data_IF_758156323483
#
_entry.id   IF_758156323483
#
_cell.length_a   1.000
_cell.length_b   1.000
_cell.length_c   1.000
_cell.angle_alpha   90.00
_cell.angle_beta   90.00
_cell.angle_gamma   90.00
#
_symmetry.space_group_name_H-M   'P 1'
#
loop_
_entity.id
_entity.type
_entity.pdbx_description
1 polymer ?
#
# COMPACT_ATOMS: atom_id res chain seq x y z
N UNK A 1 4.04 15.40 -18.57
CA UNK A 1 3.94 14.43 -19.06
C UNK A 1 3.68 14.95 -20.63
N UNK A 2 4.73 14.53 -21.35
CA UNK A 2 4.43 14.82 -22.65
C UNK A 2 3.64 14.20 -23.78
N UNK A 3 2.81 14.14 -24.31
CA UNK A 3 2.29 14.12 -25.65
C UNK A 3 2.58 14.93 -26.60
N UNK A 4 3.92 14.44 -27.62
CA UNK A 4 4.46 15.06 -28.61
C UNK A 4 5.48 16.51 -28.16
N UNK A 5 4.84 17.61 -28.60
CA UNK A 5 5.62 18.94 -28.69
C UNK A 5 4.47 19.54 -27.17
N UNK A 6 4.00 19.32 -27.05
CA UNK A 6 2.55 19.60 -26.03
C UNK A 6 3.27 19.16 -24.34
N UNK A 7 3.24 20.21 -23.64
CA UNK A 7 3.62 20.20 -22.31
C UNK A 7 2.35 20.22 -21.57
N UNK A 8 1.45 18.76 -21.63
CA UNK A 8 0.03 18.94 -20.79
C UNK A 8 0.35 19.26 -19.41
N UNK A 9 0.35 20.41 -19.55
CA UNK A 9 -0.19 20.85 -17.60
C UNK A 9 -1.29 20.43 -17.08
N UNK A 10 -1.04 19.18 -16.55
CA UNK A 10 -1.98 18.84 -15.71
C UNK A 10 -1.36 19.02 -13.89
N UNK A 11 -2.52 18.81 -13.46
CA UNK A 11 -2.69 19.03 -11.56
C UNK A 11 -2.16 18.29 -10.94
N UNK A 12 -2.51 16.81 -11.93
CA UNK A 12 -1.90 15.81 -11.03
C UNK A 12 -0.90 14.90 -11.78
N UNK A 13 0.05 14.15 -11.26
CA UNK A 13 1.45 13.32 -11.70
C UNK A 13 1.22 12.10 -11.27
N UNK A 14 1.37 10.98 -12.12
CA UNK A 14 2.05 9.65 -11.63
C UNK A 14 2.85 9.33 -11.28
N UNK A 15 3.40 9.63 -10.21
CA UNK A 15 4.43 8.81 -9.46
C UNK A 15 4.59 7.72 -8.71
N UNK A 16 5.53 7.02 -8.90
CA UNK A 16 6.24 5.61 -7.98
C UNK A 16 7.22 6.14 -6.96
N UNK A 17 6.76 6.04 -5.81
CA UNK A 17 8.22 6.32 -4.96
C UNK A 17 7.47 5.81 -3.67
N UNK A 18 8.29 5.45 -2.78
CA UNK A 18 7.99 5.31 -1.27
C UNK A 18 7.67 5.86 -0.90
N UNK A 19 7.31 7.35 -0.38
CA UNK A 19 6.98 8.63 -0.12
C UNK A 19 5.75 8.24 -0.26
N UNK A 20 4.78 8.00 -1.70
CA UNK A 20 3.52 7.72 -1.58
C UNK A 20 2.78 7.06 -0.69
N UNK A 21 3.52 6.03 -0.01
CA UNK A 21 3.11 4.90 0.63
C UNK A 21 3.38 5.22 2.20
N UNK A 22 4.09 6.66 2.56
CA UNK A 22 3.60 6.75 3.48
C UNK A 22 2.49 7.70 4.07
N UNK A 23 2.07 8.84 2.74
CA UNK A 23 1.01 9.86 2.89
C UNK A 23 0.08 9.01 2.93
N UNK A 24 -0.26 7.70 2.28
CA UNK A 24 -1.54 6.72 2.64
C UNK A 24 -1.69 5.69 3.95
N UNK A 25 -0.11 5.58 4.47
CA UNK A 25 -0.31 5.14 5.71
C UNK A 25 -1.22 6.44 6.81
N UNK A 26 -0.42 7.45 6.83
CA UNK A 26 -0.84 9.17 7.57
C UNK A 26 -2.55 8.89 7.33
N UNK A 27 -2.87 9.14 6.18
CA UNK A 27 -4.31 8.97 5.63
C UNK A 27 -5.06 7.84 6.79
N UNK A 28 -4.58 6.43 6.50
CA UNK A 28 -5.32 5.93 7.03
C UNK A 28 -5.81 5.48 8.53
N UNK A 29 -4.60 6.54 8.93
CA UNK A 29 -3.77 6.70 10.75
C UNK A 29 -4.73 7.67 11.19
N UNK A 30 -5.07 8.57 10.14
CA UNK A 30 -5.59 10.31 10.46
C UNK A 30 -6.94 9.39 10.68
N UNK A 31 -7.66 9.08 9.46
CA UNK A 31 -8.59 8.09 9.93
C UNK A 31 -9.31 7.66 10.79
N UNK A 32 -8.54 6.33 11.62
CA UNK A 32 -8.58 5.63 12.61
C UNK A 32 -8.41 6.27 14.16
N UNK A 33 -7.38 7.66 14.10
CA UNK A 33 -7.89 8.58 15.08
C UNK A 33 -8.85 9.45 14.99
N UNK A 34 -9.66 9.74 14.16
CA UNK A 34 -11.46 10.32 13.98
C UNK A 34 -11.90 9.73 14.44
N UNK A 35 -11.91 8.06 14.21
CA UNK A 35 -13.35 7.40 14.10
C UNK A 35 -13.23 6.85 15.86
N UNK A 36 -11.73 6.62 16.17
CA UNK A 36 -11.79 6.20 17.61
C UNK A 36 -10.33 7.25 18.19
N UNK A 37 -11.02 8.30 18.81
CA UNK A 37 -10.05 9.47 19.85
C UNK A 37 -9.28 8.82 20.81
N UNK A 38 -10.20 8.27 21.57
CA UNK A 38 -9.27 7.30 22.24
C UNK A 38 -8.04 6.06 22.22
N UNK A 39 -8.29 6.14 21.40
CA UNK A 39 -6.86 5.35 20.73
C UNK A 39 -5.57 5.87 21.19
N UNK A 40 -4.56 4.84 21.65
CA UNK A 40 -3.12 5.27 21.50
C UNK A 40 -2.86 4.83 20.35
N UNK A 41 -1.61 5.64 19.67
CA UNK A 41 -1.02 5.18 18.92
C UNK A 41 -0.56 3.92 18.76
N UNK A 42 0.07 3.28 19.59
CA UNK A 42 0.13 1.92 19.96
C UNK A 42 -1.27 1.23 19.07
N UNK A 43 -2.07 1.71 19.89
CA UNK A 43 -3.33 0.58 18.74
C UNK A 43 -3.65 0.52 18.02
N UNK A 44 -3.23 2.06 17.14
CA UNK A 44 -3.59 2.41 15.84
C UNK A 44 -2.68 1.60 15.25
N UNK A 45 -1.25 1.67 15.42
CA UNK A 45 -0.23 0.71 14.86
C UNK A 45 -0.14 -0.61 14.99
N UNK A 46 -0.50 -0.63 15.93
CA UNK A 46 -0.74 -3.23 16.29
C UNK A 46 -2.55 -2.99 15.05
N UNK A 47 -3.26 -2.29 14.93
CA UNK A 47 -4.61 -2.74 13.89
C UNK A 47 -3.63 -2.60 12.80
N UNK A 48 -3.13 -1.57 12.14
CA UNK A 48 -2.74 -1.32 10.98
C UNK A 48 -1.66 -2.58 10.50
N UNK A 49 -0.37 -3.09 11.65
CA UNK A 49 -0.29 -4.03 11.43
C UNK A 49 -0.85 -5.62 11.03
N UNK A 50 -1.80 -5.76 12.22
CA UNK A 50 -2.82 -6.99 12.05
C UNK A 50 -4.09 -7.02 10.57
N UNK A 51 -4.70 -5.47 9.80
CA UNK A 51 -4.91 -5.82 8.92
C UNK A 51 -4.15 -6.16 7.55
N UNK A 52 -2.86 -5.94 7.36
CA UNK A 52 -2.00 -6.14 6.61
C UNK A 52 -2.20 -7.67 5.84
N UNK A 53 -1.77 -7.49 4.52
CA UNK A 53 -2.02 -8.91 3.58
C UNK A 53 -0.37 -8.80 3.04
N UNK A 54 -0.21 -10.48 3.34
CA UNK A 54 0.94 -10.31 2.34
C UNK A 54 0.18 -11.65 1.12
N UNK A 55 -0.70 -11.83 0.80
CA UNK A 55 -1.05 -12.67 -0.52
C UNK A 55 -1.40 -11.64 -1.94
N UNK A 56 -1.31 -12.26 -2.90
CA UNK A 56 -1.41 -10.77 -4.28
C UNK A 56 -2.86 -11.18 -4.74
N UNK A 57 -3.37 -10.44 -5.70
CA UNK A 57 -4.38 -10.72 -6.19
C UNK A 57 -5.05 -11.76 -6.81
N UNK A 58 -3.89 -12.78 -7.22
CA UNK A 58 -3.70 -14.26 -7.74
C UNK A 58 -3.50 -15.40 -6.81
N UNK A 59 -3.50 -15.01 -5.45
CA UNK A 59 -3.71 -15.96 -4.32
C UNK A 59 -2.23 -16.52 -4.10
N UNK A 60 -1.06 -16.08 -4.98
CA UNK A 60 0.30 -16.41 -4.59
C UNK A 60 0.77 -15.25 -3.65
N UNK A 61 1.65 -15.70 -3.04
CA UNK A 61 2.61 -14.50 -1.82
C UNK A 61 3.40 -13.83 -2.69
N UNK A 62 3.55 -12.07 -2.25
CA UNK A 62 3.96 -11.05 -3.31
C UNK A 62 5.43 -11.54 -3.35
N UNK A 63 5.79 -11.12 -5.18
CA UNK A 63 7.14 -11.20 -4.89
C UNK A 63 7.84 -10.15 -5.49
N UNK A 64 9.21 -10.39 -5.21
CA UNK A 64 9.77 -9.02 -5.69
C UNK A 64 9.82 -8.56 -7.02
N UNK A 65 9.39 -7.01 -7.52
CA UNK A 65 9.86 -6.91 -9.00
C UNK A 65 11.14 -6.36 -9.43
N UNK A 66 12.28 -7.29 -8.93
CA UNK A 66 13.24 -7.10 -9.40
C UNK A 66 13.76 -7.19 -10.37
N UNK A 67 14.34 -6.03 -11.49
CA UNK A 67 14.72 -6.26 -12.54
C UNK A 67 15.98 -7.67 -12.75
N UNK A 68 15.83 -8.41 -13.65
CA UNK A 68 16.78 -9.52 -13.73
C UNK A 68 16.92 -10.91 -13.05
N UNK A 69 16.07 -11.77 -13.70
CA UNK A 69 16.51 -13.32 -13.49
C UNK A 69 15.56 -13.97 -12.25
N UNK A 70 15.00 -13.54 -11.46
CA UNK A 70 14.15 -14.65 -10.23
C UNK A 70 12.88 -14.01 -10.28
N UNK A 71 11.77 -14.58 -11.13
CA UNK A 71 10.73 -14.21 -10.86
C UNK A 71 9.67 -15.32 -9.31
N UNK A 72 10.88 -15.49 -9.06
CA UNK A 72 10.06 -16.36 -7.77
C UNK A 72 11.18 -16.25 -6.25
N UNK A 73 11.96 -15.00 -6.39
CA UNK A 73 12.08 -14.50 -5.35
C UNK A 73 10.40 -14.42 -4.08
N UNK A 74 10.49 -14.74 -3.24
CA UNK A 74 9.30 -14.66 -2.51
C UNK A 74 9.66 -13.59 -1.80
N UNK A 75 8.96 -12.79 -0.95
CA UNK A 75 8.72 -11.18 -0.75
C UNK A 75 9.57 -11.71 0.71
N UNK A 76 10.00 -11.36 1.48
CA UNK A 76 10.08 -12.04 2.64
C UNK A 76 9.69 -10.52 3.46
N UNK A 77 8.96 -10.48 4.78
CA UNK A 77 8.63 -9.59 6.15
C UNK A 77 9.76 -8.41 5.81
N UNK A 78 10.65 -9.04 5.65
CA UNK A 78 12.48 -7.25 5.56
C UNK A 78 11.83 -6.92 4.27
N UNK A 79 11.22 -7.00 3.26
CA UNK A 79 11.14 -6.39 2.14
C UNK A 79 9.40 -5.79 2.20
N UNK A 80 8.39 -5.75 2.07
CA UNK A 80 7.06 -5.64 2.46
C UNK A 80 6.87 -4.99 3.84
N UNK A 81 7.46 -5.23 5.35
CA UNK A 81 7.22 -5.03 6.31
C UNK A 81 5.83 -5.90 6.79
N UNK A 82 4.73 -5.49 7.37
CA UNK A 82 3.24 -5.90 7.60
C UNK A 82 2.65 -6.13 6.39
N UNK A 83 2.72 -5.38 5.40
CA UNK A 83 2.85 -5.61 3.93
C UNK A 83 0.83 -4.71 4.14
N UNK A 84 0.72 -3.56 3.95
CA UNK A 84 -0.32 -3.02 4.03
C UNK A 84 -1.05 -2.78 3.05
N UNK A 85 -1.67 -4.18 1.87
CA UNK A 85 -2.78 -3.83 1.22
C UNK A 85 -3.97 -3.70 1.69
N UNK A 86 -5.16 -2.45 1.39
CA UNK A 86 -6.37 -2.88 2.14
C UNK A 86 -6.75 -1.73 1.06
N UNK A 87 -7.65 -2.00 -0.19
CA UNK A 87 -9.28 -1.09 -0.91
C UNK A 87 -9.09 -2.13 -1.78
N UNK A 88 -9.65 -3.73 -1.99
CA UNK A 88 -10.45 -4.02 -2.88
C UNK A 88 -10.76 -5.79 -2.43
N UNK A 89 -11.91 -5.76 -1.31
CA UNK A 89 -12.73 -6.49 -0.56
C UNK A 89 -14.17 -6.15 -1.45
N UNK A 90 -14.38 -6.88 -2.74
CA UNK A 90 -16.02 -6.98 -3.04
C UNK A 90 -16.63 -7.05 -2.14
N UNK A 91 -17.53 -6.08 -1.56
CA UNK A 91 -18.97 -6.19 -0.85
C UNK A 91 -20.01 -7.30 -1.16
N UNK A 92 -19.39 -8.95 -1.02
CA UNK A 92 -20.11 -9.61 -1.12
C UNK A 92 -20.20 -10.71 -0.78
N UNK A 93 -19.91 -11.15 0.54
CA UNK A 93 -19.87 -12.53 1.02
C UNK A 93 -21.00 -12.97 1.84
N UNK A 94 -22.14 -13.05 0.54
CA UNK A 94 -23.32 -14.55 1.23
C UNK A 94 -22.70 -15.25 0.77
#
# INVERSE_FOLDING_TARGET
MELGRYQLAMDYALHSSTSMVATYVAGVASLLKVVHPEWSMTVIWSTLVTIAYTIDNDGSIITSQSTLESRDILDTPLDFGAALYTLTRPWNQD
#
